data_IF_236948347130
#
_entry.id   IF_236948347130
#
_cell.length_a   1.000
_cell.length_b   1.000
_cell.length_c   1.000
_cell.angle_alpha   90.00
_cell.angle_beta   90.00
_cell.angle_gamma   90.00
#
_symmetry.space_group_name_H-M   'P 1'
#
loop_
_entity.id
_entity.type
_entity.pdbx_description
1 polymer ?
#
# COMPACT_ATOMS: atom_id res chain seq x y z
N UNK A 1 13.94 0.46 -3.02
CA UNK A 1 12.62 -0.98 -2.68
C UNK A 1 13.93 -2.27 -3.00
N UNK A 2 13.40 -3.49 -1.66
CA UNK A 2 14.31 -4.59 -2.08
C UNK A 2 13.28 -5.75 -2.68
N UNK A 3 12.17 -5.18 -1.92
CA UNK A 3 11.01 -6.22 -2.76
C UNK A 3 9.54 -5.23 -3.52
N UNK A 4 9.14 -6.79 -4.17
CA UNK A 4 8.11 -5.79 -4.85
C UNK A 4 6.94 -5.30 -4.21
N UNK A 5 6.63 -4.67 -4.33
CA UNK A 5 5.30 -3.71 -3.58
C UNK A 5 4.52 -3.81 -4.73
N UNK A 6 3.13 -2.89 -4.02
CA UNK A 6 1.96 -2.41 -4.50
C UNK A 6 1.82 -0.91 -4.68
N UNK A 7 1.41 -0.21 -4.94
CA UNK A 7 1.75 1.25 -5.03
C UNK A 7 0.50 1.72 -5.04
N UNK A 8 0.40 2.98 -3.52
CA UNK A 8 -0.84 3.02 -3.04
C UNK A 8 -0.70 4.91 -3.44
N UNK A 9 -1.80 5.17 -2.31
CA UNK A 9 -1.52 6.98 -2.20
C UNK A 9 -1.77 6.76 -1.03
N UNK A 10 -0.87 7.28 -0.04
CA UNK A 10 -1.08 7.14 1.38
C UNK A 10 -1.89 8.68 1.45
N UNK A 11 -2.21 9.59 0.67
CA UNK A 11 -3.14 10.60 1.05
C UNK A 11 -4.47 10.58 1.14
N UNK A 12 -5.16 8.99 0.70
CA UNK A 12 -6.43 8.52 0.28
C UNK A 12 -6.34 7.32 1.46
N UNK A 13 -5.97 7.66 2.89
CA UNK A 13 -6.25 7.09 4.19
C UNK A 13 -7.87 7.31 4.21
N UNK A 14 -8.72 6.02 4.55
CA UNK A 14 -9.74 6.03 4.95
C UNK A 14 -10.23 6.02 6.66
N UNK A 15 -8.88 5.74 7.25
CA UNK A 15 -8.77 5.56 8.60
C UNK A 15 -7.21 5.89 9.00
N UNK A 16 -6.79 5.35 10.59
CA UNK A 16 -5.22 5.87 10.72
C UNK A 16 -4.61 4.83 9.73
N UNK A 17 -5.24 3.70 9.91
CA UNK A 17 -4.07 2.65 9.60
C UNK A 17 -4.66 1.78 8.13
N UNK A 18 -5.90 2.53 7.14
CA UNK A 18 -6.77 1.41 6.09
C UNK A 18 -6.77 2.58 4.82
N UNK A 19 -5.73 2.08 3.84
CA UNK A 19 -5.49 3.20 2.94
C UNK A 19 -6.63 2.16 1.75
N UNK A 20 -6.80 3.20 0.81
CA UNK A 20 -6.94 2.49 -0.25
C UNK A 20 -6.19 1.69 -1.17
N UNK A 21 -6.71 0.64 -2.00
CA UNK A 21 -6.06 -0.14 -2.29
C UNK A 21 -5.99 -0.41 -4.03
N UNK A 22 -7.42 -1.16 -4.16
CA UNK A 22 -7.69 -1.45 -5.73
C UNK A 22 -9.43 -1.61 -5.72
N UNK A 23 -9.58 -0.97 -7.09
CA UNK A 23 -11.06 -0.87 -7.53
C UNK A 23 -11.38 -2.50 -8.00
N UNK A 24 -9.96 -3.51 -8.43
CA UNK A 24 -10.42 -5.14 -9.35
C UNK A 24 -9.94 -5.78 -8.14
N UNK A 25 -10.06 -6.87 -8.40
CA UNK A 25 -9.22 -8.23 -7.48
C UNK A 25 -7.78 -8.33 -8.37
N UNK A 26 -7.07 -7.61 -8.87
CA UNK A 26 -5.64 -7.86 -9.43
C UNK A 26 -5.20 -6.30 -9.60
N UNK A 27 -4.07 -6.24 -8.93
CA UNK A 27 -2.98 -5.04 -8.96
C UNK A 27 -1.67 -5.39 -9.20
N UNK A 28 -0.89 -4.57 -10.16
CA UNK A 28 0.22 -4.42 -10.99
C UNK A 28 1.24 -3.91 -9.53
N UNK A 29 2.28 -4.32 -9.19
CA UNK A 29 3.24 -4.60 -8.64
C UNK A 29 4.60 -3.86 -9.45
N UNK A 30 5.37 -3.34 -8.51
CA UNK A 30 6.62 -2.32 -8.86
C UNK A 30 7.97 -2.83 -10.05
N UNK A 31 7.44 -4.42 -10.03
CA UNK A 31 8.31 -5.32 -11.14
C UNK A 31 7.36 -5.74 -12.69
N UNK A 32 6.14 -4.87 -12.49
CA UNK A 32 5.13 -5.14 -13.40
C UNK A 32 4.14 -6.56 -13.30
N UNK A 33 4.33 -7.06 -12.63
CA UNK A 33 3.53 -8.06 -11.99
C UNK A 33 2.09 -7.96 -11.11
N UNK A 34 1.47 -8.65 -12.08
CA UNK A 34 0.02 -9.08 -11.43
C UNK A 34 -0.43 -9.39 -10.52
N UNK A 35 -0.79 -8.88 -9.48
CA UNK A 35 -1.00 -9.79 -7.65
C UNK A 35 -2.70 -9.58 -8.00
N UNK A 36 -3.38 -11.14 -7.34
CA UNK A 36 -4.68 -11.20 -6.98
C UNK A 36 -4.20 -10.84 -5.51
N UNK A 37 -5.87 -10.10 -5.36
CA UNK A 37 -6.09 -9.59 -4.32
C UNK A 37 -7.39 -10.40 -3.19
N UNK A 38 -6.98 -10.99 -2.77
CA UNK A 38 -8.08 -11.75 -1.93
C UNK A 38 -7.64 -11.12 -0.25
N UNK A 39 -9.28 -10.92 0.51
CA UNK A 39 -8.98 -10.83 1.97
C UNK A 39 -8.59 -11.33 2.61
N UNK A 40 -7.64 -11.07 3.66
CA UNK A 40 -6.53 -11.94 4.35
C UNK A 40 -4.94 -12.24 3.67
N UNK A 41 -4.69 -12.11 2.83
CA UNK A 41 -3.60 -11.45 1.80
C UNK A 41 -2.52 -10.42 2.27
N UNK A 42 -1.34 -11.27 2.74
CA UNK A 42 -0.72 -10.42 3.07
C UNK A 42 -0.24 -9.44 2.31
N UNK A 43 0.32 -7.94 2.25
CA UNK A 43 0.73 -7.02 0.85
C UNK A 43 1.70 -6.10 1.70
N UNK A 44 2.91 -5.93 0.75
CA UNK A 44 3.52 -5.20 0.63
C UNK A 44 3.13 -4.02 0.01
N UNK A 45 3.19 -2.39 0.58
CA UNK A 45 2.94 -1.02 -0.42
C UNK A 45 4.05 -0.09 -0.26
N UNK A 46 4.27 0.79 -1.22
CA UNK A 46 4.46 1.70 -1.09
C UNK A 46 3.90 3.33 -1.94
N UNK A 47 4.33 4.18 -1.22
CA UNK A 47 4.25 5.78 -2.30
C UNK A 47 5.91 6.06 -2.43
N UNK A 48 5.45 6.80 -3.97
CA UNK A 48 6.99 7.60 -4.20
C UNK A 48 7.01 8.86 -3.30
N UNK A 49 8.10 8.97 -2.74
CA UNK A 49 8.63 10.31 -1.81
C UNK A 49 9.90 10.42 -1.78
N UNK A 50 9.86 11.64 -1.21
CA UNK A 50 11.47 11.97 -1.63
C UNK A 50 12.02 12.83 0.15
N UNK A 51 13.09 12.47 0.26
CA UNK A 51 14.08 13.07 1.30
C UNK A 51 14.13 15.03 1.42
N UNK A 52 14.65 15.23 2.44
CA UNK A 52 15.10 17.08 2.21
C UNK A 52 16.35 17.13 0.84
N UNK A 53 16.38 16.46 0.54
CA UNK A 53 17.51 17.26 -0.27
C UNK A 53 17.04 16.10 -1.91
N UNK A 54 15.26 16.16 -2.04
CA UNK A 54 15.30 15.41 -3.60
C UNK A 54 15.82 14.18 -3.99
N UNK A 55 16.25 13.63 -2.63
CA UNK A 55 16.40 12.13 -3.38
C UNK A 55 15.81 10.71 -2.87
N UNK A 56 15.12 10.20 -3.67
CA UNK A 56 13.88 9.27 -3.86
C UNK A 56 14.35 8.26 -2.02
N UNK A 57 13.53 8.44 -1.55
CA UNK A 57 13.18 7.88 0.28
C UNK A 57 11.66 7.49 -0.02
N UNK A 58 11.09 6.18 -0.38
CA UNK A 58 10.03 5.82 -0.48
C UNK A 58 8.86 5.70 0.63
N UNK A 59 7.86 6.42 0.99
CA UNK A 59 7.19 5.72 1.99
C UNK A 59 6.57 4.08 2.22
N UNK A 60 7.13 3.12 2.69
CA UNK A 60 6.25 2.22 2.48
C UNK A 60 5.87 1.35 3.92
N UNK A 61 4.68 0.27 3.59
CA UNK A 61 4.22 -0.25 4.51
C UNK A 61 3.88 -1.44 4.60
N UNK A 62 3.18 -2.26 5.43
CA UNK A 62 2.52 -3.97 5.12
C UNK A 62 1.43 -4.09 5.97
N UNK A 63 0.84 -4.66 4.99
CA UNK A 63 -0.96 -4.69 5.99
C UNK A 63 -1.56 -6.21 5.45
N UNK A 64 -3.00 -6.52 5.68
CA UNK A 64 -3.45 -7.08 4.89
C UNK A 64 -4.64 -6.81 3.85
N UNK A 65 -4.81 -7.29 2.97
CA UNK A 65 -6.05 -7.11 2.34
C UNK A 65 -7.60 -7.38 2.58
N UNK A 66 -8.17 -6.03 3.02
CA UNK A 66 -9.93 -6.42 3.50
C UNK A 66 -10.26 -5.81 2.21
N UNK A 67 -11.86 -6.30 2.40
CA UNK A 67 -12.90 -5.62 1.64
C UNK A 67 -13.06 -4.11 2.13
N UNK A 68 -13.49 -2.89 1.26
CA UNK A 68 -13.70 -1.72 1.58
C UNK A 68 -14.84 -1.69 2.79
N UNK A 69 -14.65 -0.98 3.75
CA UNK A 69 -15.46 -0.75 5.14
C UNK A 69 -16.54 0.19 4.50
N UNK A 70 -16.00 0.69 3.74
CA UNK A 70 -17.54 1.73 3.07
C UNK A 70 -18.36 1.60 1.88
N UNK A 71 -19.67 1.18 2.13
CA UNK A 71 -20.22 0.94 1.35
C UNK A 71 -20.54 2.04 -0.19
N UNK A 72 -20.68 0.81 -1.43
CA UNK A 72 -20.87 2.07 -2.17
C UNK A 72 -19.49 2.40 -2.85
N UNK A 73 -18.39 2.45 -2.16
CA UNK A 73 -17.28 3.53 -2.48
C UNK A 73 -16.73 2.27 -4.15
N UNK A 74 -15.60 3.34 -4.67
CA UNK A 74 -15.27 2.59 -6.03
C UNK A 74 -13.94 1.94 -5.88
N UNK A 75 -13.20 1.76 -4.90
CA UNK A 75 -12.45 1.09 -4.53
C UNK A 75 -13.27 -0.24 -4.19
N UNK A 76 -12.90 -1.36 -4.29
CA UNK A 76 -13.19 -2.38 -3.79
C UNK A 76 -12.11 -2.72 -2.57
N UNK A 77 -10.95 -2.88 -2.76
CA UNK A 77 -9.86 -3.41 -2.05
C UNK A 77 -9.48 -2.11 -1.16
N UNK A 78 -8.71 -2.91 0.33
CA UNK A 78 -8.05 -2.00 0.89
C UNK A 78 -6.95 -2.36 1.80
N UNK A 79 -6.27 -1.68 1.82
CA UNK A 79 -4.81 -2.41 2.82
C UNK A 79 -5.13 -2.11 4.00
N UNK A 80 -5.13 -2.62 5.37
CA UNK A 80 -5.33 -2.77 6.61
C UNK A 80 -3.53 -2.61 7.10
N UNK A 81 -3.43 -1.61 6.90
CA UNK A 81 -1.29 -1.63 7.78
C UNK A 81 -1.30 -2.23 8.99
N UNK A 82 -0.35 -3.01 9.27
CA UNK A 82 0.17 -3.34 10.78
C UNK A 82 0.60 -2.34 11.44
N UNK A 83 0.93 -2.84 12.71
CA UNK A 83 2.07 -2.14 13.93
C UNK A 83 2.99 -1.44 13.34
N UNK A 84 3.53 -1.64 12.39
CA UNK A 84 4.58 -1.15 11.87
C UNK A 84 4.73 0.90 11.17
N UNK A 85 3.54 0.26 11.16
CA UNK A 85 3.27 1.66 10.16
C UNK A 85 3.12 1.81 9.06
N UNK A 86 3.14 2.89 8.69
CA UNK A 86 3.80 3.42 7.52
C UNK A 86 5.36 4.59 7.41
N UNK A 87 6.49 3.62 6.98
CA UNK A 87 8.21 4.11 7.17
C UNK A 87 8.55 4.76 6.09
N UNK A 88 9.81 5.40 6.56
CA UNK A 88 10.65 5.69 4.92
C UNK A 88 11.38 4.85 4.58
N UNK A 89 11.77 4.26 3.26
CA UNK A 89 12.61 3.58 2.67
C UNK A 89 13.61 3.43 3.38
N UNK A 90 14.62 4.14 3.97
CA UNK A 90 15.99 4.33 4.29
C UNK A 90 15.35 3.90 5.94
N UNK A 91 14.56 3.99 6.03
CA UNK A 91 14.21 3.34 8.07
C UNK A 91 14.17 1.35 7.61
N UNK A 92 14.15 0.79 6.88
CA UNK A 92 14.38 -0.31 6.22
C UNK A 92 15.89 -1.17 6.42
N UNK A 93 16.19 -1.24 7.54
CA UNK A 93 16.79 -1.85 8.10
C UNK A 93 17.04 -3.63 7.49
#
# INVERSE_FOLDING_TARGET
MKEPRLYVDFNEMIDFNIVLLSQTDYKTNSLGNAIYLQEGNTVLIYMDDSDEYDTPDNLLAEGIVILNPIPNHIAKWCCLINDKGIYYESDER
#
